data_IF_817962315702
#
_entry.id   IF_817962315702
#
_cell.length_a   1.000
_cell.length_b   1.000
_cell.length_c   1.000
_cell.angle_alpha   90.00
_cell.angle_beta   90.00
_cell.angle_gamma   90.00
#
_symmetry.space_group_name_H-M   'P 1'
#
loop_
_entity.id
_entity.type
_entity.pdbx_description
1 polymer ?
#
# COMPACT_ATOMS: atom_id res chain seq x y z
N UNK A 1 27.74 25.93 -1.98
CA UNK A 1 27.77 24.62 -2.07
C UNK A 1 27.22 23.50 -3.32
N UNK A 2 28.26 22.66 -3.95
CA UNK A 2 27.21 21.80 -5.01
C UNK A 2 26.19 20.52 -4.11
N UNK A 3 24.97 20.19 -4.63
CA UNK A 3 24.26 19.58 -3.99
C UNK A 3 24.75 18.20 -4.07
N UNK A 4 25.42 17.40 -3.16
CA UNK A 4 25.62 16.05 -3.20
C UNK A 4 24.40 15.51 -3.51
N UNK A 5 24.38 15.07 -4.30
CA UNK A 5 23.01 13.89 -4.87
C UNK A 5 23.55 12.40 -4.80
N UNK A 6 23.06 11.72 -3.39
CA UNK A 6 23.59 10.57 -3.65
C UNK A 6 22.85 9.44 -4.67
N UNK A 7 23.71 9.00 -5.32
CA UNK A 7 23.30 8.26 -6.47
C UNK A 7 22.62 6.89 -5.92
N UNK A 8 21.52 7.13 -6.21
CA UNK A 8 20.60 6.08 -5.81
C UNK A 8 20.03 4.70 -7.06
N UNK A 9 20.78 4.71 -8.40
CA UNK A 9 20.52 3.85 -9.57
C UNK A 9 21.47 2.74 -9.48
N UNK A 10 21.23 1.91 -8.60
CA UNK A 10 22.03 0.73 -8.30
C UNK A 10 21.45 -0.30 -9.48
N UNK A 11 20.21 -0.60 -10.10
CA UNK A 11 19.91 -1.35 -10.77
C UNK A 11 18.98 -2.17 -9.86
N UNK A 12 19.06 -2.08 -8.79
CA UNK A 12 18.34 -3.15 -7.79
C UNK A 12 17.26 -2.31 -6.73
N UNK A 13 17.40 -2.62 -5.55
CA UNK A 13 16.15 -2.44 -4.36
C UNK A 13 16.37 -0.72 -4.54
N UNK A 14 17.34 0.09 -4.63
CA UNK A 14 17.43 1.33 -4.38
C UNK A 14 16.86 2.37 -5.37
N UNK A 15 17.29 1.65 -6.72
CA UNK A 15 16.27 2.10 -8.33
C UNK A 15 14.77 2.34 -7.85
N UNK A 16 14.27 0.73 -7.32
CA UNK A 16 13.50 0.72 -7.30
C UNK A 16 12.49 1.36 -5.70
N UNK A 17 13.09 1.90 -4.72
CA UNK A 17 13.02 2.80 -3.88
C UNK A 17 13.18 4.08 -4.66
N UNK A 18 13.61 4.69 -5.21
CA UNK A 18 13.69 5.60 -6.01
C UNK A 18 12.94 6.38 -6.99
N UNK A 19 12.76 5.24 -7.59
CA UNK A 19 11.50 5.85 -8.67
C UNK A 19 10.00 5.12 -8.64
N UNK A 20 9.65 4.33 -7.43
CA UNK A 20 8.55 3.84 -6.91
C UNK A 20 7.56 5.62 -6.87
N UNK A 21 6.47 5.60 -7.63
CA UNK A 21 5.18 6.55 -7.97
C UNK A 21 4.11 5.91 -7.53
N UNK A 22 3.45 7.04 -7.24
CA UNK A 22 1.47 6.94 -6.71
C UNK A 22 1.04 6.99 -8.34
N UNK A 23 0.21 5.93 -8.43
CA UNK A 23 -0.80 6.20 -9.97
C UNK A 23 -1.78 5.68 -9.06
N UNK A 24 -2.75 6.33 -10.10
CA UNK A 24 -3.87 6.67 -9.72
C UNK A 24 -4.77 6.06 -11.01
N UNK A 25 -3.91 6.08 -12.22
CA UNK A 25 -4.83 5.87 -13.74
C UNK A 25 -4.00 4.62 -14.02
N UNK A 26 -5.51 3.47 -14.19
CA UNK A 26 -4.95 1.82 -15.39
C UNK A 26 -5.64 1.77 -16.07
N UNK A 27 -5.23 0.78 -16.51
CA UNK A 27 -5.64 0.58 -17.84
C UNK A 27 -6.88 -0.85 -17.28
N UNK A 28 -8.07 -1.34 -19.05
CA UNK A 28 -8.79 -2.77 -18.57
C UNK A 28 -7.95 -3.25 -17.74
N UNK A 29 -6.81 -3.48 -18.11
CA UNK A 29 -5.74 -5.27 -17.99
C UNK A 29 -5.67 -5.75 -16.94
N UNK A 30 -5.96 -6.68 -16.32
CA UNK A 30 -6.31 -7.74 -15.44
C UNK A 30 -4.90 -7.80 -14.86
N UNK A 31 -4.97 -7.87 -13.40
CA UNK A 31 -3.57 -8.21 -13.06
C UNK A 31 -3.50 -9.40 -12.68
N UNK A 32 -2.46 -10.62 -12.89
CA UNK A 32 -2.49 -11.73 -12.86
C UNK A 32 -2.45 -12.00 -11.36
N UNK A 33 -3.05 -12.97 -11.09
CA UNK A 33 -3.44 -13.57 -9.13
C UNK A 33 -1.89 -13.86 -8.89
N UNK A 34 -1.04 -14.35 -9.29
CA UNK A 34 0.12 -14.84 -8.73
C UNK A 34 1.03 -13.40 -8.71
N UNK A 35 0.94 -12.00 -9.56
CA UNK A 35 1.77 -10.97 -9.09
C UNK A 35 0.86 -10.24 -7.92
N UNK A 36 -0.17 -11.05 -7.85
CA UNK A 36 -1.05 -10.19 -6.14
C UNK A 36 -0.45 -11.30 -5.01
N UNK A 37 -0.13 -12.64 -5.29
CA UNK A 37 0.64 -13.11 -4.03
C UNK A 37 2.17 -13.16 -3.87
N UNK A 38 2.61 -12.33 -4.99
CA UNK A 38 3.93 -11.72 -4.70
C UNK A 38 4.33 -10.59 -3.80
N UNK A 39 3.13 -9.57 -4.16
CA UNK A 39 2.65 -8.58 -3.32
C UNK A 39 2.38 -8.83 -1.59
N UNK A 40 1.13 -9.95 -1.42
CA UNK A 40 1.23 -10.58 -0.05
C UNK A 40 2.20 -10.85 0.70
N UNK A 41 2.87 -11.84 -0.37
CA UNK A 41 4.22 -12.67 -0.17
C UNK A 41 5.17 -11.35 0.75
N UNK A 42 5.32 -10.10 -0.06
CA UNK A 42 6.29 -9.15 0.32
C UNK A 42 5.50 -8.74 1.56
N UNK A 43 4.33 -8.25 1.64
CA UNK A 43 3.63 -7.93 3.26
C UNK A 43 3.81 -8.33 4.15
N UNK A 44 3.22 -9.79 3.76
CA UNK A 44 4.22 -10.64 4.89
C UNK A 44 5.74 -10.78 5.62
N UNK A 45 6.70 -10.96 4.63
CA UNK A 45 8.34 -10.43 5.06
C UNK A 45 8.47 -9.32 5.81
N UNK A 46 7.23 -7.96 6.22
CA UNK A 46 7.62 -7.02 6.88
C UNK A 46 8.12 -7.49 8.37
N UNK A 47 8.68 -7.14 9.28
CA UNK A 47 9.27 -6.59 10.34
C UNK A 47 7.54 -6.04 11.42
N UNK A 48 7.76 -7.11 12.35
CA UNK A 48 6.78 -6.52 13.11
C UNK A 48 7.36 -6.79 14.78
N UNK A 49 6.56 -6.20 15.57
CA UNK A 49 7.24 -6.37 17.17
C UNK A 49 6.88 -7.70 17.58
N UNK A 50 7.69 -8.39 18.57
CA UNK A 50 8.02 -9.50 19.01
C UNK A 50 7.96 -10.43 17.35
N UNK A 51 8.18 -10.10 16.44
CA UNK A 51 7.60 -11.16 15.54
C UNK A 51 6.06 -11.37 15.54
N UNK A 52 5.07 -11.14 16.21
CA UNK A 52 3.78 -11.39 15.73
C UNK A 52 3.01 -11.05 15.13
N UNK A 53 3.58 -10.61 13.80
CA UNK A 53 3.33 -10.71 12.55
C UNK A 53 1.28 -10.54 12.88
N UNK A 54 1.12 -9.32 13.09
CA UNK A 54 -0.59 -9.27 13.30
C UNK A 54 -1.26 -9.13 11.79
N UNK A 55 -0.22 -9.05 10.79
CA UNK A 55 -1.24 -8.91 9.73
C UNK A 55 -2.24 -9.89 8.91
N UNK A 56 -3.23 -9.41 8.43
CA UNK A 56 -4.32 -9.71 7.97
C UNK A 56 -4.61 -9.11 6.48
N UNK A 57 -5.16 -9.67 5.71
CA UNK A 57 -5.09 -9.22 4.16
C UNK A 57 -6.49 -9.90 3.44
N UNK A 58 -6.85 -8.74 2.35
CA UNK A 58 -8.14 -8.63 1.99
C UNK A 58 -7.93 -8.27 0.99
N UNK A 59 -8.66 -9.35 -0.41
CA UNK A 59 -8.11 -8.96 -1.80
C UNK A 59 -9.70 -8.32 -2.39
N UNK A 60 -10.34 -7.59 -3.52
CA UNK A 60 -10.89 -7.42 -3.64
C UNK A 60 -11.19 -6.98 -5.04
N UNK A 61 -11.15 -7.64 -5.75
CA UNK A 61 -11.26 -7.58 -7.37
C UNK A 61 -12.14 -6.93 -8.29
N UNK A 62 -11.66 -6.44 -9.81
CA UNK A 62 -12.66 -5.51 -10.02
C UNK A 62 -14.03 -6.11 -10.50
N UNK A 63 -14.08 -7.17 -10.60
CA UNK A 63 -15.74 -8.14 -10.83
C UNK A 63 -16.24 -7.85 -9.59
N UNK A 64 -15.50 -7.88 -8.45
CA UNK A 64 -16.76 -8.17 -7.01
C UNK A 64 -17.49 -6.89 -7.05
N UNK A 65 -18.63 -7.67 -6.26
CA UNK A 65 -19.54 -6.58 -6.70
C UNK A 65 -20.13 -5.45 -4.90
N UNK A 66 -18.41 -5.83 -4.36
CA UNK A 66 -18.00 -4.97 -3.15
C UNK A 66 -17.29 -3.79 -3.41
N UNK A 67 -16.81 -3.82 -4.67
CA UNK A 67 -16.22 -2.45 -4.94
C UNK A 67 -16.55 -1.49 -5.32
N UNK A 68 -18.17 -1.47 -6.03
CA UNK A 68 -18.79 -0.09 -5.86
C UNK A 68 -18.97 0.21 -4.50
N UNK A 69 -19.47 -0.29 -3.75
CA UNK A 69 -19.57 0.19 -2.25
C UNK A 69 -18.58 0.56 -1.25
N UNK A 70 -17.42 -0.33 -1.66
CA UNK A 70 -16.09 0.14 -1.65
C UNK A 70 -15.44 1.38 -1.56
N UNK A 71 -16.02 2.15 -2.84
CA UNK A 71 -15.51 3.24 -3.76
C UNK A 71 -16.81 4.34 -3.10
N UNK A 72 -17.69 4.33 -2.40
CA UNK A 72 -18.62 5.04 -1.64
C UNK A 72 -17.98 5.40 -0.52
N UNK A 73 -17.15 4.47 0.36
CA UNK A 73 -16.47 4.81 1.51
C UNK A 73 -14.77 5.56 1.39
N UNK A 74 -14.57 6.33 0.39
CA UNK A 74 -13.63 6.76 -0.02
C UNK A 74 -14.03 8.41 -0.89
N UNK A 75 -13.04 9.47 -0.61
CA UNK A 75 -13.18 10.84 -1.41
C UNK A 75 -12.55 9.72 -3.35
N UNK A 76 -11.62 9.22 -3.36
CA UNK A 76 -10.72 8.86 -4.12
C UNK A 76 -11.62 7.50 -4.94
N UNK A 77 -13.10 7.37 -4.92
CA UNK A 77 -13.96 6.27 -5.77
C UNK A 77 -13.60 6.31 -6.89
N UNK A 78 -12.94 7.26 -7.89
CA UNK A 78 -12.86 7.20 -9.22
C UNK A 78 -11.29 5.76 -9.32
N UNK A 79 -10.52 5.83 -8.25
CA UNK A 79 -9.12 5.31 -8.00
C UNK A 79 -9.47 3.61 -7.93
N UNK A 80 -10.36 3.52 -7.04
CA UNK A 80 -11.29 2.33 -6.47
C UNK A 80 -11.91 1.63 -7.86
N UNK A 81 -12.74 2.60 -8.08
CA UNK A 81 -13.64 1.82 -9.81
C UNK A 81 -12.88 1.66 -11.04
N UNK A 82 -11.52 2.07 -10.94
CA UNK A 82 -10.24 1.99 -12.10
C UNK A 82 -9.49 0.84 -11.82
N UNK A 83 -9.05 0.84 -11.07
CA UNK A 83 -8.11 -0.62 -10.35
C UNK A 83 -8.43 -2.23 -10.23
N UNK A 84 -7.71 -2.77 -10.69
CA UNK A 84 -7.91 -4.44 -11.02
C UNK A 84 -8.44 -4.75 -9.67
N UNK A 85 -7.07 -4.85 -8.76
CA UNK A 85 -7.93 -5.30 -7.41
C UNK A 85 -7.37 -4.01 -6.27
N UNK A 86 -7.84 -4.03 -4.95
CA UNK A 86 -7.84 -3.36 -3.86
C UNK A 86 -7.23 -4.61 -3.02
N UNK A 87 -6.10 -4.34 -2.23
CA UNK A 87 -5.40 -4.62 -1.76
C UNK A 87 -5.49 -4.36 0.23
N UNK A 88 -6.28 -4.81 0.75
CA UNK A 88 -7.05 -4.21 2.06
C UNK A 88 -5.58 -4.67 2.92
N UNK A 89 -5.33 -3.93 4.02
CA UNK A 89 -4.00 -4.62 4.99
C UNK A 89 -4.60 -4.26 6.07
N UNK A 90 -5.15 -4.89 7.19
CA UNK A 90 -5.33 -5.16 8.69
C UNK A 90 -4.64 -5.58 9.42
N UNK A 91 -5.04 -5.33 10.89
CA UNK A 91 -4.51 -5.83 12.01
C UNK A 91 -5.24 -7.17 12.66
N UNK A 92 -4.54 -7.51 13.87
CA UNK A 92 -5.31 -8.75 13.49
C UNK A 92 -5.67 -8.01 15.57
N UNK A 93 -6.32 -7.82 16.09
CA UNK A 93 -6.14 -7.28 17.42
C UNK A 93 -6.19 -8.20 18.36
N UNK A 94 -6.53 -9.25 18.35
CA UNK A 94 -5.45 -10.14 19.58
C UNK A 94 -3.82 -10.51 19.62
N UNK A 95 -3.56 -10.20 18.39
CA UNK A 95 -2.40 -10.50 17.83
C UNK A 95 -1.42 -8.69 17.95
N UNK A 96 -1.89 -7.94 18.44
CA UNK A 96 -1.20 -6.72 18.59
C UNK A 96 -0.62 -6.38 19.96
N UNK A 97 1.21 -6.05 19.88
CA UNK A 97 1.60 -5.68 20.73
C UNK A 97 2.16 -4.09 21.61
N UNK A 98 1.54 -3.32 20.84
CA UNK A 98 1.68 -2.09 20.48
C UNK A 98 1.68 -1.28 19.62
N UNK A 99 0.67 -0.55 19.83
CA UNK A 99 -0.24 0.60 18.74
C UNK A 99 0.56 1.15 17.89
N UNK A 100 1.50 1.71 18.42
CA UNK A 100 2.39 2.77 17.52
C UNK A 100 3.20 1.71 16.73
N UNK A 101 3.51 0.84 17.48
CA UNK A 101 5.13 -0.02 16.68
C UNK A 101 3.81 -1.07 15.89
N UNK A 102 2.69 -0.90 15.96
CA UNK A 102 1.88 -2.07 15.05
C UNK A 102 1.58 -1.64 13.57
N UNK A 103 1.66 0.14 14.38
CA UNK A 103 1.16 0.52 13.41
C UNK A 103 1.89 1.01 11.96
N UNK A 104 3.22 1.12 12.64
CA UNK A 104 4.81 1.17 11.94
C UNK A 104 5.13 -0.16 11.27
N UNK A 105 4.63 -0.86 11.53
CA UNK A 105 5.19 -2.26 11.10
C UNK A 105 3.79 -2.42 9.84
N UNK A 106 2.64 -2.14 10.15
CA UNK A 106 1.27 -2.09 8.94
C UNK A 106 2.43 -1.40 7.36
N UNK A 107 2.97 -0.16 8.05
CA UNK A 107 3.33 0.59 7.11
C UNK A 107 4.37 0.08 6.74
N UNK A 108 5.44 -0.72 6.97
CA UNK A 108 6.44 -1.24 6.22
C UNK A 108 5.90 -2.11 5.93
N UNK A 109 4.82 -3.14 6.16
CA UNK A 109 3.80 -4.03 5.38
C UNK A 109 3.53 -3.38 4.07
N UNK A 110 2.82 -2.58 4.06
CA UNK A 110 2.23 -2.05 2.78
C UNK A 110 3.18 -1.49 1.96
N UNK A 111 4.61 -0.71 2.46
CA UNK A 111 5.63 -0.37 1.65
C UNK A 111 6.27 -1.70 0.67
N UNK A 112 6.65 -2.61 1.61
CA UNK A 112 6.96 -3.71 0.77
C UNK A 112 6.23 -4.39 -0.28
N UNK A 113 4.59 -4.40 -0.06
CA UNK A 113 3.73 -4.71 -1.03
C UNK A 113 3.69 -3.59 -2.22
N UNK A 114 3.70 -2.61 -2.24
CA UNK A 114 4.13 -1.33 -2.80
C UNK A 114 5.37 -1.37 -4.24
N UNK A 115 6.62 -1.69 -3.03
CA UNK A 115 7.18 -2.14 -4.10
C UNK A 115 7.33 -3.14 -4.85
N UNK A 116 7.06 -3.94 -4.40
CA UNK A 116 6.74 -5.44 -5.32
C UNK A 116 6.01 -5.26 -6.14
N UNK A 117 4.70 -4.33 -5.66
CA UNK A 117 3.96 -4.11 -7.17
C UNK A 117 4.94 -3.31 -8.47
N UNK A 118 5.44 -2.14 -7.75
CA UNK A 118 6.40 -1.74 -8.99
C UNK A 118 7.29 -2.28 -9.39
N UNK A 119 8.47 -3.45 -8.63
CA UNK A 119 9.04 -4.73 -9.29
C UNK A 119 8.47 -5.53 -10.64
N UNK A 120 7.13 -5.45 -10.22
CA UNK A 120 6.14 -6.16 -11.48
C UNK A 120 5.73 -5.48 -12.41
N UNK A 121 6.31 -3.74 -12.64
CA UNK A 121 5.84 -3.12 -13.70
C UNK A 121 4.13 -2.81 -12.84
N UNK A 122 3.63 -3.01 -11.80
CA UNK A 122 2.65 -2.48 -11.63
C UNK A 122 2.11 -0.77 -11.15
N UNK A 123 1.00 -0.43 -11.50
CA UNK A 123 0.57 0.23 -10.75
C UNK A 123 -0.30 0.46 -9.73
N UNK A 124 -0.03 1.16 -8.34
CA UNK A 124 0.07 1.01 -7.16
C UNK A 124 -0.15 2.41 -6.53
N UNK A 125 -1.29 2.45 -5.84
CA UNK A 125 -1.20 3.76 -5.01
C UNK A 125 -1.81 3.74 -3.42
N UNK A 126 -1.10 4.11 -2.22
CA UNK A 126 -1.68 3.55 -0.67
C UNK A 126 -3.14 4.52 -0.91
N UNK A 127 -4.07 4.15 -0.48
CA UNK A 127 -5.03 4.81 -0.12
C UNK A 127 -5.25 4.76 1.21
N UNK A 128 -4.56 5.71 2.19
CA UNK A 128 -5.01 5.86 3.24
C UNK A 128 -5.92 6.27 4.28
N UNK A 129 -6.62 7.29 3.20
CA UNK A 129 -7.66 8.33 3.97
C UNK A 129 -9.20 7.11 4.56
N UNK A 130 -9.45 6.18 3.49
CA UNK A 130 -10.39 5.38 3.35
C UNK A 130 -10.29 5.06 4.65
N UNK A 131 -9.04 4.70 5.70
CA UNK A 131 -9.19 4.29 7.09
C UNK A 131 -10.51 5.91 8.16
N UNK A 132 -10.49 6.55 7.50
CA UNK A 132 -11.89 7.66 8.50
C UNK A 132 -12.93 7.08 8.13
N UNK A 133 -13.75 5.99 8.03
CA UNK A 133 -14.59 5.77 7.97
C UNK A 133 -14.55 3.95 7.87
N UNK A 134 -14.00 3.49 8.30
CA UNK A 134 -13.45 2.41 9.14
C UNK A 134 -14.87 0.58 9.28
N UNK A 135 -15.59 1.43 9.91
CA UNK A 135 -16.78 0.64 10.28
C UNK A 135 -17.61 0.51 9.20
N UNK A 136 -17.63 1.91 8.16
CA UNK A 136 -18.40 1.60 7.13
C UNK A 136 -17.70 0.37 5.47
N UNK A 137 -16.01 0.74 5.83
CA UNK A 137 -15.54 -0.62 5.03
C UNK A 137 -15.87 -2.10 5.88
N UNK A 138 -15.36 -2.34 6.77
CA UNK A 138 -15.73 -3.37 7.70
C UNK A 138 -16.99 -3.88 6.94
N UNK A 139 -18.06 -3.12 7.31
CA UNK A 139 -19.38 -3.78 7.09
C UNK A 139 -19.41 -4.26 5.37
N UNK A 140 -19.03 -3.22 4.43
CA UNK A 140 -19.23 -3.58 3.31
C UNK A 140 -18.02 -4.85 2.76
N UNK A 141 -17.43 -5.28 3.25
CA UNK A 141 -16.59 -6.43 3.36
C UNK A 141 -16.76 -7.54 3.93
N UNK A 142 -17.36 -7.67 4.98
CA UNK A 142 -17.83 -8.56 5.49
C UNK A 142 -17.18 -8.90 6.86
N UNK A 143 -15.95 -8.07 7.24
CA UNK A 143 -15.06 -8.17 8.30
C UNK A 143 -15.76 -7.94 9.78
N UNK A 144 -15.37 -8.26 10.81
CA UNK A 144 -15.25 -8.05 11.93
C UNK A 144 -14.54 -6.95 12.61
N UNK A 145 -14.75 -5.80 13.01
CA UNK A 145 -13.99 -4.76 13.16
C UNK A 145 -13.68 -4.26 14.50
N UNK A 146 -14.10 -5.62 14.88
CA UNK A 146 -13.95 -6.25 16.98
C UNK A 146 -12.93 -6.79 16.80
N UNK A 147 -12.55 -7.07 15.87
CA UNK A 147 -11.49 -8.38 16.16
C UNK A 147 -10.35 -7.88 14.89
N UNK A 148 -10.55 -7.04 13.56
CA UNK A 148 -9.45 -6.22 12.87
C UNK A 148 -9.58 -5.02 12.51
N UNK A 149 -7.86 -4.24 12.53
CA UNK A 149 -8.25 -2.96 12.48
C UNK A 149 -7.96 -2.87 10.95
N UNK A 150 -8.57 -2.03 10.29
CA UNK A 150 -8.24 -1.57 9.16
C UNK A 150 -7.17 -0.27 8.83
N UNK A 151 -5.99 -1.01 8.45
CA UNK A 151 -4.91 0.20 8.03
C UNK A 151 -4.64 0.97 7.06
N UNK A 152 -5.12 -0.02 5.86
CA UNK A 152 -5.06 1.12 4.78
C UNK A 152 -5.43 -0.14 3.17
N UNK A 153 -5.45 0.78 2.15
CA UNK A 153 -5.88 -0.49 1.05
C UNK A 153 -4.56 0.39 0.35
N UNK A 154 -4.14 -1.09 -0.77
CA UNK A 154 -3.13 -0.10 -1.79
C UNK A 154 -4.21 -0.65 -3.07
N UNK A 155 -4.96 0.43 -3.92
CA UNK A 155 -5.36 0.05 -5.12
C UNK A 155 -4.18 0.09 -5.92
N UNK A 156 -4.49 -1.16 -7.23
CA UNK A 156 -3.48 -1.74 -7.92
C UNK A 156 -3.97 -1.70 -9.23
N UNK A 157 -3.36 -2.08 -10.27
CA UNK A 157 -3.75 -2.14 -11.41
C UNK A 157 -2.56 -1.97 -12.77
N UNK A 158 -2.41 -2.37 -14.06
CA UNK A 158 -1.94 -1.62 -14.85
C UNK A 158 -1.03 -0.40 -14.83
N UNK A 159 -0.80 0.17 -15.46
CA UNK A 159 -0.46 2.06 -15.00
C UNK A 159 -0.92 2.32 -16.46
N UNK A 160 -1.46 3.31 -16.25
CA UNK A 160 -2.04 4.08 -17.10
C UNK A 160 -1.45 5.72 -17.53
N UNK A 161 -0.84 6.19 -16.49
CA UNK A 161 -0.04 6.77 -16.40
C UNK A 161 1.72 6.50 -15.34
N UNK A 162 2.61 7.71 -15.81
CA UNK A 162 4.20 7.72 -15.11
C UNK A 162 4.05 7.74 -13.70
N UNK A 163 3.40 8.61 -13.77
CA UNK A 163 2.80 8.91 -12.40
C UNK A 163 4.29 10.37 -11.81
N UNK A 164 4.18 10.96 -11.10
CA UNK A 164 4.52 12.36 -10.50
C UNK A 164 5.17 12.54 -9.37
N UNK A 165 6.31 12.74 -8.87
CA UNK A 165 7.10 13.14 -7.46
C UNK A 165 8.10 13.89 -7.32
N UNK A 166 7.71 14.83 -6.62
CA UNK A 166 9.07 16.05 -6.30
C UNK A 166 9.48 15.34 -4.27
N UNK A 167 10.89 14.81 -4.15
CA UNK A 167 11.16 14.59 -2.74
C UNK A 167 12.19 16.35 -2.50
N UNK A 168 12.01 16.43 -1.58
CA UNK A 168 12.59 17.27 -0.58
C UNK A 168 14.32 16.98 -1.04
N UNK A 169 14.81 18.01 -1.24
CA UNK A 169 16.31 17.74 -0.62
C UNK A 169 16.41 16.83 0.91
N UNK A 170 17.84 16.09 1.06
CA UNK A 170 17.95 15.22 2.12
C UNK A 170 18.78 16.20 3.17
N UNK A 171 19.37 17.34 2.77
CA UNK A 171 19.60 18.08 3.72
C UNK A 171 18.35 18.61 4.52
N UNK A 172 17.13 19.13 3.77
CA UNK A 172 15.78 19.69 4.77
C UNK A 172 15.83 18.33 5.31
N UNK A 173 15.75 17.56 5.92
CA UNK A 173 14.83 16.35 6.22
C UNK A 173 16.00 15.53 7.58
N UNK A 174 17.28 16.29 7.45
CA UNK A 174 18.18 16.25 8.41
C UNK A 174 17.63 17.03 9.84
N UNK A 175 17.89 16.79 10.43
CA UNK A 175 17.91 17.34 12.45
C UNK A 175 19.37 18.24 12.23
N UNK A 176 20.37 17.35 11.69
CA UNK A 176 21.67 18.05 11.86
C UNK A 176 22.85 17.30 10.62
N UNK A 177 23.85 17.86 10.55
CA UNK A 177 24.77 17.44 9.52
C UNK A 177 25.97 16.48 10.24
N UNK A 178 26.18 15.56 9.27
CA UNK A 178 26.97 14.13 10.21
C UNK A 178 28.40 14.17 8.78
#
# INVERSE_FOLDING_TARGET
>A
MAEKTVDMNDGGLLELISTRRSIRKYTDEAVPREKILRMLEAGRCAPSGKNNQPFRFLCVGADDPRMEKLAECTHYSRIVKSCSVMLGVFLDRASKYSEMKDYQAAGACLQNMWLAAHAQDLGAVWLGEIVNRPEDVCSVLGVDDSKYELMAFLAVGQPAEAGKCVRKPLEELMLEDF
#
